data_IF_784619161848
#
_entry.id   IF_784619161848
#
_cell.length_a   1.000
_cell.length_b   1.000
_cell.length_c   1.000
_cell.angle_alpha   90.00
_cell.angle_beta   90.00
_cell.angle_gamma   90.00
#
_symmetry.space_group_name_H-M   'P 1'
#
loop_
_entity.id
_entity.type
_entity.pdbx_description
1 polymer ?
#
# COMPACT_ATOMS: atom_id res chain seq x y z
N UNK A 1 5.08 -4.13 -11.80
CA UNK A 1 5.05 -3.90 -11.01
C UNK A 1 5.80 -5.22 -10.19
N UNK A 2 6.68 -5.40 -8.96
CA UNK A 2 7.10 -6.73 -8.34
C UNK A 2 6.93 -6.26 -7.07
N UNK A 3 6.54 -7.53 -6.02
CA UNK A 3 6.06 -7.66 -5.03
C UNK A 3 7.09 -8.71 -4.09
N UNK A 4 8.27 -8.55 -3.57
CA UNK A 4 9.19 -9.49 -2.87
C UNK A 4 8.08 -9.74 -1.54
N UNK A 5 8.40 -11.02 -0.88
CA UNK A 5 7.52 -11.43 0.14
C UNK A 5 8.59 -12.42 0.90
N UNK A 6 8.83 -12.06 1.95
CA UNK A 6 10.23 -12.71 2.69
C UNK A 6 9.57 -13.10 4.00
N UNK A 7 8.23 -13.58 4.16
CA UNK A 7 7.09 -14.37 4.91
C UNK A 7 6.65 -12.89 6.11
N UNK A 8 7.60 -12.11 6.53
CA UNK A 8 7.50 -11.50 7.47
C UNK A 8 7.47 -9.77 7.00
N UNK A 9 8.00 -9.69 5.65
CA UNK A 9 8.33 -8.35 4.98
C UNK A 9 8.18 -8.46 3.60
N UNK A 10 7.15 -7.71 3.19
CA UNK A 10 7.02 -7.69 1.58
C UNK A 10 7.14 -5.91 1.51
N UNK A 11 7.78 -5.87 0.38
CA UNK A 11 8.39 -4.87 0.34
C UNK A 11 8.01 -4.21 -1.75
N UNK A 12 7.40 -3.35 -2.20
CA UNK A 12 7.28 -3.23 -3.65
C UNK A 12 8.37 -2.35 -3.87
N UNK A 13 8.39 -1.85 -5.17
CA UNK A 13 9.27 -1.42 -6.19
C UNK A 13 9.58 0.11 -5.89
N UNK A 14 8.36 0.08 -5.43
CA UNK A 14 8.09 1.82 -4.98
C UNK A 14 8.71 2.64 -3.68
N UNK A 15 9.24 1.56 -2.97
CA UNK A 15 10.44 2.11 -1.99
C UNK A 15 8.98 1.88 -0.51
N UNK A 16 8.21 1.39 -0.80
CA UNK A 16 7.04 0.85 0.47
C UNK A 16 7.57 -0.26 0.66
N UNK A 17 7.09 -0.58 1.96
CA UNK A 17 7.14 -1.64 2.47
C UNK A 17 5.96 -2.11 3.58
N UNK A 18 5.53 -3.57 3.75
CA UNK A 18 4.72 -3.95 4.83
C UNK A 18 5.52 -5.04 5.69
N UNK A 19 5.14 -4.88 6.64
CA UNK A 19 5.71 -5.75 7.71
C UNK A 19 4.80 -6.35 8.73
N UNK A 20 4.95 -8.06 9.16
CA UNK A 20 4.10 -8.52 10.02
C UNK A 20 4.42 -7.70 11.16
N UNK A 21 2.85 -7.79 11.94
CA UNK A 21 2.98 -7.23 13.97
C UNK A 21 3.99 -8.12 14.51
N UNK A 22 3.48 -9.84 14.25
CA UNK A 22 4.47 -11.00 14.82
C UNK A 22 4.92 -11.49 13.95
N UNK A 23 6.40 -11.57 13.73
CA UNK A 23 6.71 -12.02 12.62
C UNK A 23 6.85 -13.58 12.71
N UNK A 24 5.98 -14.47 13.79
CA UNK A 24 5.57 -16.03 14.00
C UNK A 24 4.30 -16.48 13.54
N UNK A 25 3.40 -14.99 13.19
CA UNK A 25 2.03 -14.75 12.90
C UNK A 25 1.95 -14.17 11.52
N UNK A 26 2.37 -14.77 10.39
CA UNK A 26 2.43 -13.78 9.13
C UNK A 26 0.91 -14.24 8.64
N UNK A 27 0.22 -14.07 8.95
CA UNK A 27 -1.46 -13.98 8.48
C UNK A 27 -2.16 -13.08 9.64
N UNK A 28 -1.53 -12.79 10.42
CA UNK A 28 -2.16 -11.70 11.59
C UNK A 28 -2.21 -10.49 10.77
N UNK A 29 -1.69 -9.22 11.87
CA UNK A 29 -1.68 -8.32 11.34
C UNK A 29 -0.52 -7.82 10.78
N UNK A 30 -0.64 -6.88 9.96
CA UNK A 30 0.35 -5.94 9.41
C UNK A 30 0.53 -4.50 9.50
N UNK A 31 1.63 -3.64 9.69
CA UNK A 31 1.99 -2.58 9.43
C UNK A 31 2.56 -2.09 7.97
N UNK A 32 1.67 -1.31 7.46
CA UNK A 32 2.31 -0.36 6.19
C UNK A 32 2.83 0.46 6.39
N UNK A 33 4.37 1.16 5.34
CA UNK A 33 5.15 2.17 5.94
C UNK A 33 4.40 3.83 5.65
N UNK A 34 3.60 4.07 4.56
CA UNK A 34 2.91 5.03 4.30
C UNK A 34 1.46 5.08 5.13
N UNK A 35 1.06 3.84 5.75
CA UNK A 35 0.50 3.54 6.94
C UNK A 35 0.14 3.42 7.83
N UNK A 36 0.78 4.35 8.46
CA UNK A 36 2.10 3.81 9.93
C UNK A 36 0.73 3.77 11.06
N UNK A 37 -0.99 4.33 11.17
CA UNK A 37 -1.16 4.62 12.25
C UNK A 37 -2.03 3.32 12.58
N UNK A 38 -2.33 2.61 11.79
CA UNK A 38 -3.18 1.62 11.55
C UNK A 38 -2.62 0.22 11.18
N UNK A 39 -3.09 -0.98 11.99
CA UNK A 39 -2.67 -2.59 11.49
C UNK A 39 -3.85 -2.75 10.48
N UNK A 40 -3.11 -3.47 9.24
CA UNK A 40 -4.41 -3.93 8.17
C UNK A 40 -3.73 -5.42 8.31
N UNK A 41 -5.11 -6.66 7.65
CA UNK A 41 -4.29 -7.71 7.54
C UNK A 41 -3.66 -7.92 6.05
N UNK A 42 -2.67 -9.37 6.21
CA UNK A 42 -1.83 -9.66 5.03
C UNK A 42 -2.80 -9.16 3.63
N UNK A 43 -3.92 -9.11 3.48
CA UNK A 43 -4.20 -8.58 1.73
C UNK A 43 -4.59 -7.43 1.66
N UNK A 44 -4.83 -6.73 2.42
CA UNK A 44 -5.23 -5.42 2.67
C UNK A 44 -3.44 -5.14 2.46
N UNK A 45 -2.88 -5.47 2.94
CA UNK A 45 -1.06 -5.23 3.23
C UNK A 45 -0.93 -5.12 1.46
N UNK A 46 -1.14 -6.14 0.69
CA UNK A 46 -0.75 -6.26 -0.88
C UNK A 46 -1.25 -5.32 -1.21
N UNK A 47 -2.97 -4.98 -1.02
CA UNK A 47 -3.48 -3.90 -1.59
C UNK A 47 -2.60 -2.70 -1.69
N UNK A 48 -2.37 -2.33 -0.44
CA UNK A 48 -1.38 -1.18 -0.37
C UNK A 48 0.00 -0.86 -0.96
N UNK A 49 0.30 -2.22 -0.72
CA UNK A 49 1.22 -2.06 -1.77
C UNK A 49 1.33 -2.02 -3.09
N UNK A 50 0.37 -2.69 -3.63
CA UNK A 50 -0.54 -2.08 -4.84
C UNK A 50 -0.34 -1.08 -5.16
N UNK A 51 -1.67 -0.12 -4.57
CA UNK A 51 -1.57 0.87 -4.58
C UNK A 51 -0.79 1.60 -4.24
N UNK A 52 0.17 1.55 -3.64
CA UNK A 52 1.51 2.48 -3.98
C UNK A 52 2.61 2.21 -4.84
N UNK A 53 2.71 1.29 -5.74
CA UNK A 53 2.90 1.44 -6.89
C UNK A 53 2.58 1.57 -7.98
N UNK A 54 1.37 1.62 -8.27
CA UNK A 54 0.39 2.31 -8.97
C UNK A 54 0.88 3.73 -8.89
N UNK A 55 0.74 4.47 -7.96
CA UNK A 55 0.69 5.97 -7.72
C UNK A 55 1.99 6.34 -7.70
N UNK A 56 3.16 5.91 -7.59
CA UNK A 56 4.77 5.63 -8.21
C UNK A 56 4.48 6.04 -9.40
N UNK A 57 3.91 5.24 -10.22
CA UNK A 57 4.04 4.83 -11.77
C UNK A 57 3.14 5.85 -12.22
N UNK A 58 2.43 7.24 -11.35
CA UNK A 58 1.90 8.20 -12.00
C UNK A 58 0.37 8.32 -12.19
N UNK A 59 -0.18 7.40 -11.30
CA UNK A 59 -1.86 6.92 -11.67
C UNK A 59 -2.48 8.14 -10.21
N UNK A 60 -2.20 9.49 -10.44
CA UNK A 60 -2.58 10.32 -9.27
C UNK A 60 -3.60 11.10 -9.18
N UNK A 61 -4.63 10.50 -10.62
CA UNK A 61 -5.67 11.58 -10.41
C UNK A 61 -6.65 10.79 -11.55
N UNK A 62 -7.85 11.58 -11.74
CA UNK A 62 -9.23 10.86 -12.93
C UNK A 62 -8.90 10.38 -14.25
N UNK A 63 -7.96 11.74 -14.72
CA UNK A 63 -7.36 11.25 -16.13
C UNK A 63 -6.62 10.01 -16.38
N UNK A 64 -6.26 9.30 -15.58
CA UNK A 64 -5.14 8.43 -15.61
C UNK A 64 -5.97 7.28 -15.86
N UNK A 65 -6.16 6.15 -16.45
CA UNK A 65 -6.29 5.17 -16.82
C UNK A 65 -7.07 3.96 -16.14
N UNK A 66 -6.03 4.01 -14.83
CA UNK A 66 -6.36 3.03 -13.59
C UNK A 66 -6.61 3.60 -12.34
N UNK A 67 -7.02 4.96 -12.75
CA UNK A 67 -8.28 5.24 -11.87
C UNK A 67 -9.17 4.60 -11.17
N UNK A 68 -9.81 4.33 -11.60
CA UNK A 68 -11.09 3.12 -11.08
C UNK A 68 -10.54 2.25 -10.08
N UNK A 69 -9.18 2.21 -10.24
CA UNK A 69 -9.01 0.23 -9.85
C UNK A 69 -7.89 0.81 -8.43
N UNK A 70 -7.52 2.21 -8.44
CA UNK A 70 -6.92 3.07 -7.56
C UNK A 70 -8.12 3.33 -6.56
N UNK A 71 -9.45 3.89 -6.96
CA UNK A 71 -10.33 3.91 -6.05
C UNK A 71 -10.96 3.00 -5.27
N UNK A 72 -11.34 1.84 -5.86
CA UNK A 72 -11.44 0.32 -5.45
C UNK A 72 -10.08 -0.13 -4.26
N UNK A 73 -9.36 -0.02 -4.57
CA UNK A 73 -8.00 -0.28 -3.57
C UNK A 73 -8.02 1.02 -2.33
N UNK A 74 -7.96 2.14 -2.59
CA UNK A 74 -7.97 2.73 -1.26
C UNK A 74 -9.73 2.59 -0.41
N UNK A 75 -10.67 2.06 -0.92
CA UNK A 75 -12.01 1.45 -0.40
C UNK A 75 -11.77 0.37 0.41
N UNK A 76 -10.66 -0.52 -0.06
CA UNK A 76 -10.68 -1.31 0.53
C UNK A 76 -9.93 -1.62 1.75
N UNK A 77 -8.90 -0.63 1.34
CA UNK A 77 -8.03 0.03 2.89
C UNK A 77 -9.42 1.60 3.48
N UNK A 78 -10.18 1.58 3.66
CA UNK A 78 -11.37 2.34 3.85
C UNK A 78 -10.65 3.75 3.79
N UNK A 79 -10.02 4.51 2.71
CA UNK A 79 -9.45 5.60 2.18
C UNK A 79 -10.11 6.22 1.03
N UNK A 80 -10.11 7.22 0.74
CA UNK A 80 -9.87 7.88 -0.77
C UNK A 80 -9.12 8.16 -1.31
N UNK A 81 -9.49 7.59 -2.66
CA UNK A 81 -8.19 7.78 -3.25
C UNK A 81 -6.86 8.98 -3.66
N UNK A 82 -7.38 10.04 -3.57
CA UNK A 82 -6.73 11.11 -3.01
C UNK A 82 -6.20 11.11 -1.79
N UNK A 83 -6.57 10.74 -0.76
CA UNK A 83 -6.07 10.28 0.47
C UNK A 83 -4.77 9.93 0.72
N UNK A 84 -5.18 8.28 0.03
CA UNK A 84 -4.04 7.38 -0.05
C UNK A 84 -2.62 7.74 -1.15
N UNK A 85 -3.01 8.50 -2.16
CA UNK A 85 -2.09 9.33 -2.96
C UNK A 85 -1.71 10.30 -2.34
N UNK A 86 -2.47 11.20 -1.06
CA UNK A 86 -1.35 12.16 -0.49
C UNK A 86 -0.28 11.64 0.44
N UNK A 87 -1.15 10.41 1.35
CA UNK A 87 -0.17 9.40 2.18
C UNK A 87 1.35 8.61 1.42
N UNK A 88 0.89 8.29 0.10
CA UNK A 88 1.87 7.53 -0.51
C UNK A 88 3.21 8.49 -0.85
N UNK A 89 2.74 9.89 -1.23
CA UNK A 89 3.08 10.89 -1.82
C UNK A 89 4.42 12.01 -0.39
N UNK A 90 3.49 11.62 0.45
CA UNK A 90 4.18 12.42 1.90
C UNK A 90 5.23 11.10 2.55
N UNK A 91 4.86 9.94 1.89
CA UNK A 91 5.97 8.99 2.52
C UNK A 91 7.40 8.65 1.64
N UNK A 92 6.92 8.74 0.51
CA UNK A 92 8.33 8.76 -0.42
C UNK A 92 9.14 9.79 -0.43
N UNK A 93 8.92 11.51 0.37
CA UNK A 93 9.86 12.10 0.58
C UNK A 93 10.80 12.16 2.15
N UNK A 94 11.02 10.90 2.10
CA UNK A 94 11.83 10.50 3.44
C UNK A 94 12.70 9.40 3.15
#
# INVERSE_FOLDING_TARGET
MKITNDGAVMTCAAGHSARAVDDQRPYGEWRVSWLPDRTVTRNQAVTALVLAACVTDGATGPAHQHWPHVQGWAAELGLTAPDAVTAIHLASTY
#
